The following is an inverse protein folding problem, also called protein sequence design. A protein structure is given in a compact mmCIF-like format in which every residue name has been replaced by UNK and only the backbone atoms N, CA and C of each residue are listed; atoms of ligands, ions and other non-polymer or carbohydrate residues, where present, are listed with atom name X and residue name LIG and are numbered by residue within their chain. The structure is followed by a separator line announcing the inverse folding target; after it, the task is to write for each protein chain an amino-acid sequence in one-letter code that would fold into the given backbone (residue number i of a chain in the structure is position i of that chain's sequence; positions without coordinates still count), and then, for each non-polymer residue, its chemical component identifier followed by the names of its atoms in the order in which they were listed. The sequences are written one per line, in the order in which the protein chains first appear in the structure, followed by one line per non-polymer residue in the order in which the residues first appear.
data_IF_246533719584
#
_entry.id   IF_246533719584
#
_cell.length_a   1.000
_cell.length_b   1.000
_cell.length_c   1.000
_cell.angle_alpha   90.00
_cell.angle_beta   90.00
_cell.angle_gamma   90.00
#
_symmetry.space_group_name_H-M   'P 1'
#
loop_
_entity.id
_entity.type
_entity.pdbx_description
1 polymer ?
2 polymer ?
3 polymer ?
4 water ?
#
# COMPACT_ATOMS: atom_id res chain seq x y z
N UNK A 57 -7.84 19.22 -11.86
CA UNK A 57 -8.09 18.15 -12.82
C UNK A 57 -7.46 16.85 -12.34
N UNK A 58 -6.34 16.99 -11.62
CA UNK A 58 -5.63 15.84 -11.06
C UNK A 58 -5.63 15.84 -9.54
N UNK A 59 -6.35 16.77 -8.91
CA UNK A 59 -6.45 16.84 -7.45
C UNK A 59 -7.88 16.53 -7.02
N UNK A 60 -8.01 16.03 -5.80
CA UNK A 60 -9.33 15.85 -5.20
C UNK A 60 -9.96 17.21 -4.96
N UNK A 61 -11.24 17.33 -5.33
CA UNK A 61 -11.95 18.58 -5.13
C UNK A 61 -12.10 18.89 -3.64
N UNK A 62 -11.57 20.04 -3.22
CA UNK A 62 -11.62 20.44 -1.82
C UNK A 62 -12.53 21.64 -1.59
N UNK A 63 -13.35 22.01 -2.57
CA UNK A 63 -14.29 23.13 -2.42
C UNK A 63 -15.60 22.59 -1.85
N UNK A 64 -15.58 22.32 -0.55
CA UNK A 64 -16.75 21.88 0.20
C UNK A 64 -16.90 22.73 1.45
N UNK A 65 -18.07 22.61 2.09
CA UNK A 65 -18.31 23.39 3.31
C UNK A 65 -17.37 22.96 4.42
N UNK A 66 -17.17 21.65 4.60
CA UNK A 66 -16.31 21.11 5.63
C UNK A 66 -15.22 20.25 5.00
N UNK A 67 -14.06 20.21 5.67
CA UNK A 67 -13.01 19.28 5.26
C UNK A 67 -13.47 17.84 5.49
N UNK A 68 -14.09 17.57 6.63
CA UNK A 68 -14.66 16.27 6.88
C UNK A 68 -14.53 15.88 8.34
N UNK A 69 -15.10 14.73 8.66
CA UNK A 69 -15.02 14.19 10.00
C UNK A 69 -13.67 13.52 10.22
N UNK A 70 -13.18 13.57 11.46
CA UNK A 70 -12.00 12.82 11.85
C UNK A 70 -12.28 12.10 13.16
N UNK A 71 -12.31 10.78 13.12
CA UNK A 71 -12.63 9.94 14.26
C UNK A 71 -11.34 9.32 14.76
N UNK A 72 -11.00 9.59 16.03
CA UNK A 72 -9.86 8.99 16.69
C UNK A 72 -10.37 7.98 17.70
N UNK A 73 -9.93 6.74 17.59
CA UNK A 73 -10.24 5.69 18.56
C UNK A 73 -8.97 5.44 19.34
N UNK A 74 -8.99 5.79 20.62
CA UNK A 74 -7.80 5.75 21.48
C UNK A 74 -8.01 4.64 22.50
N UNK A 75 -7.44 3.47 22.21
CA UNK A 75 -7.60 2.28 23.05
C UNK A 75 -6.35 2.12 23.91
N UNK A 76 -6.49 2.31 25.22
CA UNK A 76 -5.38 2.23 26.16
C UNK A 76 -5.47 1.05 27.11
N UNK A 77 -6.66 0.71 27.58
CA UNK A 77 -6.86 -0.33 28.56
C UNK A 77 -7.62 -1.50 27.96
N UNK A 78 -7.14 -2.71 28.21
CA UNK A 78 -7.71 -3.92 27.63
C UNK A 78 -8.07 -4.89 28.74
N UNK A 79 -9.08 -5.73 28.48
CA UNK A 79 -9.45 -6.75 29.44
C UNK A 79 -8.31 -7.74 29.63
N UNK A 80 -8.22 -8.30 30.84
CA UNK A 80 -7.14 -9.23 31.12
C UNK A 80 -7.27 -10.52 30.32
N UNK A 81 -8.49 -10.88 29.91
CA UNK A 81 -8.69 -12.10 29.13
C UNK A 81 -8.00 -12.00 27.78
N UNK A 82 -7.89 -10.79 27.23
CA UNK A 82 -7.25 -10.64 25.92
C UNK A 82 -5.76 -10.93 25.99
N UNK A 83 -5.15 -10.78 27.17
CA UNK A 83 -3.73 -10.97 27.33
C UNK A 83 -2.90 -9.76 27.01
N UNK A 84 -3.53 -8.65 26.63
CA UNK A 84 -2.82 -7.45 26.22
C UNK A 84 -2.71 -6.48 27.38
N UNK A 85 -1.57 -5.79 27.46
CA UNK A 85 -1.32 -4.84 28.52
C UNK A 85 -1.68 -3.42 28.14
N UNK A 86 -1.50 -2.51 29.10
CA UNK A 86 -1.88 -1.12 28.91
C UNK A 86 -0.87 -0.46 27.98
N UNK A 87 -1.37 0.37 27.05
CA UNK A 87 -0.54 1.04 26.07
C UNK A 87 -0.20 2.45 26.56
N UNK A 88 0.72 2.51 27.51
CA UNK A 88 1.16 3.81 28.03
C UNK A 88 1.80 4.63 26.91
N UNK A 89 1.44 5.91 26.85
CA UNK A 89 1.89 6.80 25.80
C UNK A 89 0.83 7.12 24.77
N UNK A 90 -0.24 6.31 24.68
CA UNK A 90 -1.26 6.52 23.67
C UNK A 90 -2.09 7.77 23.94
N UNK A 91 -2.12 8.27 25.17
CA UNK A 91 -2.82 9.53 25.42
C UNK A 91 -2.06 10.69 24.79
N UNK A 92 -0.73 10.66 24.85
CA UNK A 92 0.05 11.68 24.14
C UNK A 92 -0.18 11.60 22.64
N UNK A 93 -0.35 10.40 22.10
CA UNK A 93 -0.65 10.26 20.67
C UNK A 93 -1.99 10.89 20.34
N UNK A 94 -3.02 10.57 21.10
CA UNK A 94 -4.36 11.09 20.83
C UNK A 94 -4.39 12.60 21.02
N UNK A 95 -3.69 13.12 22.00
CA UNK A 95 -3.68 14.58 22.23
C UNK A 95 -3.02 15.26 21.04
N UNK A 96 -1.92 14.72 20.54
CA UNK A 96 -1.20 15.36 19.43
C UNK A 96 -1.97 15.21 18.14
N UNK A 97 -2.65 14.09 17.97
CA UNK A 97 -3.38 13.82 16.72
C UNK A 97 -4.61 14.69 16.64
N UNK A 98 -5.31 14.89 17.73
CA UNK A 98 -6.53 15.72 17.63
C UNK A 98 -6.16 17.18 17.42
N UNK A 99 -5.04 17.63 17.96
CA UNK A 99 -4.64 19.03 17.76
C UNK A 99 -4.20 19.23 16.33
N UNK A 100 -3.58 18.23 15.72
CA UNK A 100 -3.09 18.33 14.35
C UNK A 100 -4.21 18.30 13.35
N UNK A 101 -5.17 17.41 13.54
CA UNK A 101 -6.27 17.29 12.59
C UNK A 101 -7.31 18.38 12.79
N UNK A 102 -7.36 18.96 13.97
CA UNK A 102 -8.26 20.11 14.18
C UNK A 102 -7.62 21.29 13.46
N UNK A 103 -6.30 21.37 13.47
CA UNK A 103 -5.61 22.46 12.79
C UNK A 103 -5.72 22.32 11.28
N UNK A 104 -5.87 21.10 10.77
CA UNK A 104 -6.07 20.92 9.33
C UNK A 104 -7.45 21.35 8.89
N UNK A 105 -8.44 21.32 9.78
CA UNK A 105 -9.79 21.70 9.43
C UNK A 105 -10.82 20.60 9.64
N UNK A 106 -10.37 19.49 10.22
CA UNK A 106 -11.26 18.36 10.48
C UNK A 106 -12.12 18.62 11.71
N UNK A 107 -13.30 17.99 11.73
CA UNK A 107 -14.14 17.93 12.93
C UNK A 107 -13.74 16.66 13.68
N UNK A 108 -12.99 16.82 14.76
CA UNK A 108 -12.31 15.70 15.43
C UNK A 108 -13.19 15.21 16.58
N UNK A 109 -13.38 13.89 16.64
CA UNK A 109 -14.04 13.23 17.75
C UNK A 109 -13.10 12.14 18.28
N UNK A 110 -12.89 12.12 19.59
CA UNK A 110 -12.00 11.15 20.22
C UNK A 110 -12.83 10.20 21.08
N UNK A 111 -12.73 8.90 20.78
CA UNK A 111 -13.34 7.84 21.56
C UNK A 111 -12.25 7.09 22.32
N UNK A 112 -12.56 6.65 23.53
CA UNK A 112 -11.55 6.08 24.43
C UNK A 112 -11.98 4.70 24.90
N UNK A 113 -11.06 3.74 24.83
CA UNK A 113 -11.20 2.38 25.35
C UNK A 113 -12.51 1.73 24.87
N UNK A 114 -12.53 1.44 23.57
CA UNK A 114 -13.76 0.97 22.94
C UNK A 114 -13.73 -0.54 22.79
N UNK A 115 -14.93 -1.13 22.85
CA UNK A 115 -15.06 -2.55 22.59
C UNK A 115 -15.12 -2.78 21.08
N UNK A 116 -15.10 -4.05 20.66
CA UNK A 116 -15.16 -4.31 19.24
C UNK A 116 -16.56 -4.04 18.68
N UNK A 117 -17.58 -4.19 19.53
CA UNK A 117 -18.93 -3.84 19.10
C UNK A 117 -19.09 -2.33 18.98
N UNK A 118 -18.46 -1.58 19.89
CA UNK A 118 -18.52 -0.13 19.80
C UNK A 118 -17.78 0.37 18.58
N UNK A 119 -16.61 -0.20 18.29
CA UNK A 119 -15.82 0.25 17.14
C UNK A 119 -16.55 -0.01 15.83
N UNK A 120 -17.22 -1.17 15.72
CA UNK A 120 -17.98 -1.45 14.51
C UNK A 120 -19.21 -0.56 14.42
N UNK A 121 -19.83 -0.23 15.55
CA UNK A 121 -21.02 0.61 15.54
C UNK A 121 -20.67 2.07 15.23
N UNK A 122 -19.57 2.57 15.81
CA UNK A 122 -19.12 3.92 15.51
C UNK A 122 -18.95 4.13 14.02
N UNK A 123 -18.19 3.25 13.37
CA UNK A 123 -17.86 3.46 11.98
C UNK A 123 -19.06 3.18 11.08
N UNK A 124 -19.97 2.31 11.50
CA UNK A 124 -21.14 2.06 10.67
C UNK A 124 -22.11 3.24 10.72
N UNK A 125 -22.26 3.85 11.90
CA UNK A 125 -23.10 5.05 11.98
C UNK A 125 -22.43 6.24 11.33
N UNK A 126 -21.10 6.34 11.40
CA UNK A 126 -20.40 7.40 10.67
C UNK A 126 -20.51 7.19 9.17
N UNK A 127 -20.48 5.94 8.70
CA UNK A 127 -20.69 5.66 7.29
C UNK A 127 -22.09 6.04 6.84
N UNK A 128 -23.06 6.01 7.76
CA UNK A 128 -24.45 6.27 7.41
C UNK A 128 -24.83 7.74 7.51
N UNK A 129 -23.93 8.61 7.97
CA UNK A 129 -24.20 10.04 8.03
C UNK A 129 -24.12 10.66 6.63
N UNK A 130 -24.52 11.93 6.55
CA UNK A 130 -24.55 12.67 5.29
C UNK A 130 -23.25 13.46 5.15
N UNK A 131 -22.39 13.06 4.21
CA UNK A 131 -21.11 13.69 4.00
C UNK A 131 -21.08 14.57 2.76
N UNK A 132 -22.26 14.96 2.27
CA UNK A 132 -22.35 15.65 0.99
C UNK A 132 -21.55 16.94 0.99
N UNK A 133 -21.48 17.63 2.13
CA UNK A 133 -20.74 18.87 2.24
C UNK A 133 -19.33 18.67 2.79
N UNK A 134 -18.89 17.43 2.89
CA UNK A 134 -17.54 17.10 3.36
C UNK A 134 -16.67 16.74 2.18
N UNK A 135 -15.39 17.14 2.25
CA UNK A 135 -14.45 16.82 1.18
C UNK A 135 -13.87 15.42 1.31
N UNK A 136 -13.69 14.93 2.54
CA UNK A 136 -13.01 13.66 2.78
C UNK A 136 -13.45 13.13 4.13
N UNK A 137 -12.91 11.97 4.49
CA UNK A 137 -13.13 11.38 5.80
C UNK A 137 -11.83 10.79 6.31
N UNK A 138 -11.60 10.91 7.62
CA UNK A 138 -10.39 10.40 8.24
C UNK A 138 -10.77 9.61 9.49
N UNK A 139 -10.11 8.48 9.69
CA UNK A 139 -10.25 7.72 10.92
C UNK A 139 -8.87 7.28 11.38
N UNK A 140 -8.63 7.36 12.69
CA UNK A 140 -7.34 7.03 13.27
C UNK A 140 -7.56 5.99 14.35
N UNK A 141 -6.89 4.85 14.23
CA UNK A 141 -7.00 3.74 15.18
C UNK A 141 -5.70 3.62 15.97
N UNK A 142 -5.77 3.72 17.28
CA UNK A 142 -4.63 3.54 18.17
C UNK A 142 -4.96 2.41 19.15
N UNK A 143 -4.39 1.23 18.91
CA UNK A 143 -4.72 0.06 19.72
C UNK A 143 -3.64 -1.01 19.53
N UNK A 144 -3.84 -2.13 20.21
CA UNK A 144 -3.09 -3.34 19.91
C UNK A 144 -3.60 -3.96 18.61
N UNK A 145 -2.77 -4.78 18.00
CA UNK A 145 -3.16 -5.44 16.77
C UNK A 145 -2.34 -6.68 16.52
N UNK A 146 -2.89 -7.56 15.71
CA UNK A 146 -2.15 -8.63 15.03
C UNK A 146 -2.43 -8.50 13.54
N UNK A 147 -1.93 -9.46 12.76
CA UNK A 147 -2.03 -9.34 11.31
C UNK A 147 -3.49 -9.33 10.87
N UNK A 148 -3.86 -8.30 10.12
CA UNK A 148 -5.20 -8.09 9.55
C UNK A 148 -6.25 -7.76 10.59
N UNK A 149 -5.84 -7.56 11.84
CA UNK A 149 -6.77 -7.52 12.97
C UNK A 149 -6.39 -6.37 13.90
N UNK A 150 -7.40 -5.70 14.44
CA UNK A 150 -7.20 -4.65 15.44
C UNK A 150 -7.93 -5.04 16.72
N UNK A 151 -7.35 -4.68 17.85
CA UNK A 151 -7.86 -5.07 19.16
C UNK A 151 -8.88 -4.04 19.67
N UNK A 152 -10.04 -4.53 20.10
CA UNK A 152 -10.88 -3.79 21.01
C UNK A 152 -10.44 -4.06 22.44
N UNK A 153 -11.17 -3.47 23.39
CA UNK A 153 -10.85 -3.77 24.77
C UNK A 153 -11.18 -5.21 25.14
N UNK A 154 -12.10 -5.85 24.42
CA UNK A 154 -12.58 -7.18 24.76
C UNK A 154 -12.21 -8.25 23.73
N UNK A 155 -11.37 -7.95 22.76
CA UNK A 155 -10.98 -8.94 21.78
C UNK A 155 -10.53 -8.28 20.48
N UNK A 156 -10.64 -9.03 19.39
CA UNK A 156 -10.14 -8.61 18.08
C UNK A 156 -11.28 -8.57 17.07
N UNK A 157 -11.17 -7.66 16.12
CA UNK A 157 -12.05 -7.54 14.97
C UNK A 157 -11.22 -7.24 13.72
N UNK A 158 -11.63 -7.74 12.56
CA UNK A 158 -10.82 -7.53 11.34
C UNK A 158 -10.90 -6.09 10.86
N UNK A 159 -9.75 -5.56 10.46
CA UNK A 159 -9.69 -4.17 9.99
C UNK A 159 -10.51 -3.99 8.73
N UNK A 160 -10.54 -5.00 7.85
CA UNK A 160 -11.31 -4.87 6.61
C UNK A 160 -12.79 -4.67 6.89
N UNK A 161 -13.32 -5.29 7.95
CA UNK A 161 -14.73 -5.11 8.28
C UNK A 161 -14.99 -3.73 8.85
N UNK A 162 -13.98 -3.11 9.48
CA UNK A 162 -14.15 -1.75 9.99
C UNK A 162 -14.20 -0.74 8.85
N UNK A 163 -13.38 -0.92 7.82
CA UNK A 163 -13.29 0.04 6.73
C UNK A 163 -14.30 -0.22 5.62
N UNK A 164 -14.88 -1.42 5.56
CA UNK A 164 -15.80 -1.73 4.48
C UNK A 164 -17.09 -0.93 4.57
N UNK A 165 -17.39 -0.36 5.75
CA UNK A 165 -18.59 0.46 5.89
C UNK A 165 -18.56 1.66 4.97
N UNK A 166 -17.37 2.11 4.57
CA UNK A 166 -17.21 3.31 3.76
C UNK A 166 -16.99 3.00 2.29
N UNK A 167 -17.25 1.77 1.86
CA UNK A 167 -17.12 1.42 0.46
C UNK A 167 -18.08 2.26 -0.38
N UNK A 168 -17.82 2.30 -1.69
CA UNK A 168 -18.63 3.12 -2.57
C UNK A 168 -20.10 2.76 -2.56
N UNK A 169 -20.41 1.46 -2.46
CA UNK A 169 -21.79 0.99 -2.49
C UNK A 169 -22.47 1.04 -1.12
N UNK A 170 -21.71 1.31 -0.05
CA UNK A 170 -22.26 1.33 1.30
C UNK A 170 -22.17 2.69 1.96
N UNK A 171 -21.56 3.67 1.30
CA UNK A 171 -21.49 5.04 1.83
C UNK A 171 -21.45 5.96 0.61
N UNK A 172 -22.63 6.30 0.09
CA UNK A 172 -22.73 6.99 -1.19
C UNK A 172 -22.33 8.46 -1.09
N UNK A 173 -22.37 9.06 0.10
CA UNK A 173 -22.02 10.47 0.23
C UNK A 173 -20.51 10.69 0.32
N UNK A 174 -19.70 9.63 0.36
CA UNK A 174 -18.25 9.76 0.26
C UNK A 174 -17.73 9.22 -1.07
N UNK A 175 -18.62 8.92 -2.01
CA UNK A 175 -18.20 8.46 -3.33
C UNK A 175 -17.32 9.49 -4.01
N UNK A 176 -16.25 9.04 -4.65
CA UNK A 176 -15.24 9.85 -5.30
C UNK A 176 -14.50 10.77 -4.34
N UNK A 177 -14.64 10.56 -3.02
CA UNK A 177 -13.93 11.32 -2.02
C UNK A 177 -12.94 10.42 -1.27
N UNK A 178 -11.80 10.97 -0.83
CA UNK A 178 -10.80 10.13 -0.17
C UNK A 178 -11.24 9.74 1.24
N UNK A 179 -11.12 8.45 1.55
CA UNK A 179 -11.38 7.92 2.89
C UNK A 179 -10.04 7.45 3.46
N UNK A 180 -9.55 8.16 4.47
CA UNK A 180 -8.21 7.93 5.00
C UNK A 180 -8.28 7.20 6.34
N UNK A 181 -7.42 6.20 6.50
CA UNK A 181 -7.35 5.41 7.72
C UNK A 181 -5.89 5.34 8.17
N UNK A 182 -5.61 5.88 9.36
CA UNK A 182 -4.29 5.84 9.97
C UNK A 182 -4.35 4.84 11.12
N UNK A 183 -3.50 3.82 11.07
CA UNK A 183 -3.59 2.68 11.98
C UNK A 183 -2.26 2.52 12.71
N UNK A 184 -2.24 2.90 13.99
CA UNK A 184 -1.13 2.61 14.89
C UNK A 184 -1.49 1.35 15.67
N UNK A 185 -0.89 0.23 15.29
CA UNK A 185 -1.16 -1.06 15.91
C UNK A 185 -0.13 -2.05 15.37
N UNK A 186 0.08 -3.14 16.10
CA UNK A 186 0.96 -4.19 15.61
C UNK A 186 0.27 -4.99 14.53
N UNK A 187 1.06 -5.59 13.65
CA UNK A 187 0.52 -6.42 12.56
C UNK A 187 1.12 -7.82 12.60
N UNK A 188 1.59 -8.23 13.77
CA UNK A 188 2.32 -9.47 13.93
C UNK A 188 3.32 -9.30 15.07
N UNK A 189 4.25 -10.25 15.15
CA UNK A 189 5.23 -10.25 16.23
C UNK A 189 6.65 -10.40 15.70
N UNK A 190 6.91 -9.95 14.47
CA UNK A 190 8.25 -9.93 13.92
C UNK A 190 8.95 -8.62 14.28
N UNK A 191 10.27 -8.69 14.39
CA UNK A 191 11.09 -7.52 14.69
C UNK A 191 12.04 -7.25 13.54
N UNK A 192 12.29 -5.97 13.28
CA UNK A 192 13.19 -5.53 12.23
C UNK A 192 14.55 -5.24 12.86
N UNK A 193 15.50 -6.16 12.67
CA UNK A 193 16.81 -6.02 13.29
C UNK A 193 17.60 -4.86 12.68
N UNK A 194 17.31 -4.50 11.43
CA UNK A 194 17.96 -3.37 10.79
C UNK A 194 19.31 -3.73 10.22
N UNK A 195 19.91 -2.73 9.57
CA UNK A 195 21.24 -2.86 8.97
C UNK A 195 21.80 -1.46 8.78
N UNK A 196 23.10 -1.31 9.01
CA UNK A 196 23.74 0.00 9.01
C UNK A 196 23.91 0.55 7.59
N UNK B 14 -19.81 4.57 -13.85
CA UNK B 14 -19.63 3.63 -12.73
C UNK B 14 -18.22 3.75 -12.13
N UNK B 15 -18.11 3.47 -10.83
CA UNK B 15 -16.85 3.61 -10.09
C UNK B 15 -16.65 2.43 -9.16
N UNK B 16 -15.42 1.93 -8.99
CA UNK B 16 -15.22 0.74 -8.16
C UNK B 16 -15.53 1.02 -6.69
N UNK B 17 -16.13 0.04 -6.03
CA UNK B 17 -16.54 0.25 -4.65
C UNK B 17 -15.35 0.33 -3.71
N UNK B 18 -14.18 -0.14 -4.13
CA UNK B 18 -12.99 -0.09 -3.28
C UNK B 18 -12.07 1.08 -3.59
N UNK B 19 -12.46 1.97 -4.51
CA UNK B 19 -11.63 3.10 -4.88
C UNK B 19 -11.61 4.17 -3.80
N UNK B 20 -10.59 5.03 -3.86
CA UNK B 20 -10.46 6.23 -3.04
C UNK B 20 -10.26 5.93 -1.56
N UNK B 21 -9.61 4.81 -1.25
CA UNK B 21 -9.19 4.47 0.10
C UNK B 21 -7.69 4.69 0.23
N UNK B 22 -7.26 5.13 1.42
CA UNK B 22 -5.84 5.16 1.75
C UNK B 22 -5.65 4.63 3.17
N UNK B 23 -4.76 3.66 3.32
CA UNK B 23 -4.43 3.07 4.61
C UNK B 23 -2.99 3.43 4.95
N UNK B 24 -2.81 4.20 6.03
CA UNK B 24 -1.50 4.58 6.53
C UNK B 24 -1.19 3.73 7.74
N UNK B 25 -0.52 2.60 7.52
CA UNK B 25 -0.14 1.69 8.59
C UNK B 25 1.17 2.12 9.25
N UNK B 26 1.24 1.92 10.57
CA UNK B 26 2.46 2.26 11.29
C UNK B 26 3.61 1.30 11.01
N UNK B 27 3.33 0.10 10.52
CA UNK B 27 4.38 -0.86 10.26
C UNK B 27 3.95 -1.77 9.10
N UNK B 28 4.85 -2.67 8.71
CA UNK B 28 4.62 -3.54 7.57
C UNK B 28 3.89 -4.79 8.05
N UNK B 29 3.21 -5.53 7.19
CA UNK B 29 2.47 -6.71 7.66
C UNK B 29 3.40 -7.73 8.29
N UNK B 30 3.03 -8.20 9.48
CA UNK B 30 3.77 -9.23 10.17
C UNK B 30 4.64 -8.73 11.30
N UNK B 31 4.85 -7.43 11.42
CA UNK B 31 5.86 -6.87 12.30
C UNK B 31 5.22 -6.16 13.50
N UNK B 32 6.04 -5.94 14.51
CA UNK B 32 5.65 -5.16 15.67
C UNK B 32 5.58 -3.67 15.29
N UNK B 33 4.83 -2.92 16.10
CA UNK B 33 4.85 -1.47 16.06
C UNK B 33 5.35 -0.96 17.40
N UNK B 34 6.23 0.04 17.37
CA UNK B 34 6.92 0.51 18.56
C UNK B 34 6.25 1.78 19.11
N UNK B 35 6.28 1.89 20.44
CA UNK B 35 5.63 2.98 21.14
C UNK B 35 6.48 3.38 22.34
N UNK B 36 6.88 4.63 22.41
CA UNK B 36 7.56 5.14 23.58
C UNK B 36 6.53 5.53 24.63
N UNK B 37 6.58 4.97 25.85
CA UNK B 37 5.57 5.33 26.86
C UNK B 37 5.64 6.77 27.31
N UNK B 38 6.78 7.42 27.14
CA UNK B 38 6.94 8.80 27.56
C UNK B 38 6.74 9.81 26.46
N UNK B 39 6.81 9.38 25.20
CA UNK B 39 6.66 10.30 24.08
C UNK B 39 5.69 9.82 23.01
N UNK B 40 4.98 8.71 23.22
CA UNK B 40 4.01 8.24 22.25
C UNK B 40 4.63 7.31 21.23
N UNK B 41 3.77 6.75 20.39
CA UNK B 41 4.23 5.84 19.34
C UNK B 41 5.09 6.58 18.32
N UNK B 42 6.03 5.84 17.71
CA UNK B 42 6.95 6.45 16.76
C UNK B 42 6.21 7.01 15.55
N UNK B 43 5.29 6.21 15.00
CA UNK B 43 4.57 6.61 13.80
C UNK B 43 3.75 7.87 14.03
N UNK B 44 3.08 7.96 15.19
CA UNK B 44 2.25 9.13 15.48
C UNK B 44 3.13 10.34 15.77
N UNK B 45 4.23 10.15 16.51
CA UNK B 45 5.20 11.22 16.73
C UNK B 45 5.65 11.80 15.39
N UNK B 46 6.01 10.94 14.46
CA UNK B 46 6.53 11.42 13.17
C UNK B 46 5.43 12.01 12.32
N UNK B 47 4.26 11.37 12.31
CA UNK B 47 3.17 11.87 11.47
C UNK B 47 2.75 13.28 11.88
N UNK B 48 2.74 13.57 13.18
CA UNK B 48 2.25 14.87 13.64
C UNK B 48 3.32 15.93 13.63
N UNK B 49 4.59 15.53 13.51
CA UNK B 49 5.65 16.50 13.30
C UNK B 49 5.71 16.95 11.85
N UNK B 50 5.53 16.01 10.91
CA UNK B 50 5.48 16.37 9.50
C UNK B 50 4.23 17.18 9.20
N UNK B 51 3.11 16.85 9.86
CA UNK B 51 1.86 17.54 9.58
C UNK B 51 1.91 18.98 10.06
N UNK B 52 2.54 19.25 11.20
CA UNK B 52 2.61 20.62 11.71
C UNK B 52 3.40 21.54 10.77
N UNK B 53 4.41 21.02 10.09
CA UNK B 53 5.22 21.84 9.20
C UNK B 53 4.70 21.85 7.78
N UNK B 54 4.10 20.75 7.32
CA UNK B 54 3.77 20.63 5.90
C UNK B 54 2.36 20.09 5.66
N UNK B 55 1.51 20.02 6.67
CA UNK B 55 0.20 19.44 6.48
C UNK B 55 -0.63 20.16 5.44
N UNK B 56 -0.39 21.45 5.24
CA UNK B 56 -1.20 22.25 4.34
C UNK B 56 -0.50 22.61 3.03
N UNK B 57 0.74 22.17 2.84
CA UNK B 57 1.48 22.50 1.63
C UNK B 57 2.08 21.29 0.91
N UNK B 58 1.90 20.08 1.44
CA UNK B 58 2.40 18.87 0.81
C UNK B 58 1.25 17.93 0.49
N UNK B 59 1.43 17.14 -0.58
CA UNK B 59 0.44 16.13 -0.93
C UNK B 59 0.53 14.95 0.04
N UNK B 60 -0.58 14.22 0.16
CA UNK B 60 -0.67 13.19 1.20
C UNK B 60 0.42 12.13 1.03
N UNK B 61 0.81 11.82 -0.21
CA UNK B 61 1.86 10.83 -0.40
C UNK B 61 3.25 11.40 -0.10
N UNK B 62 3.43 12.71 -0.28
CA UNK B 62 4.69 13.31 0.14
C UNK B 62 4.80 13.32 1.66
N UNK B 63 3.71 13.64 2.36
CA UNK B 63 3.72 13.64 3.82
C UNK B 63 4.07 12.25 4.34
N UNK B 64 3.37 11.22 3.84
CA UNK B 64 3.57 9.89 4.40
C UNK B 64 4.94 9.32 4.01
N UNK B 65 5.50 9.74 2.87
CA UNK B 65 6.85 9.30 2.53
C UNK B 65 7.86 9.90 3.48
N UNK B 66 7.67 11.16 3.87
CA UNK B 66 8.55 11.77 4.86
C UNK B 66 8.36 11.14 6.24
N UNK B 67 7.15 10.65 6.53
CA UNK B 67 6.94 9.91 7.77
C UNK B 67 7.65 8.56 7.72
N UNK B 68 7.66 7.92 6.53
CA UNK B 68 8.42 6.69 6.37
C UNK B 68 9.90 6.92 6.66
N UNK B 69 10.45 8.03 6.17
CA UNK B 69 11.86 8.31 6.37
C UNK B 69 12.18 8.61 7.82
N UNK B 70 11.34 9.40 8.49
CA UNK B 70 11.63 9.77 9.87
C UNK B 70 11.52 8.58 10.81
N UNK B 71 10.52 7.72 10.62
CA UNK B 71 10.40 6.54 11.47
C UNK B 71 11.58 5.61 11.23
N UNK B 72 12.01 5.48 9.98
CA UNK B 72 13.06 4.54 9.62
C UNK B 72 14.44 5.03 10.05
N UNK B 73 14.65 6.35 10.10
CA UNK B 73 15.97 6.90 10.34
C UNK B 73 16.16 7.45 11.75
N UNK B 74 15.11 7.98 12.37
CA UNK B 74 15.25 8.69 13.64
C UNK B 74 14.94 7.83 14.86
N UNK B 75 14.46 6.61 14.68
CA UNK B 75 13.98 5.80 15.80
C UNK B 75 14.70 4.46 15.87
N UNK B 76 15.12 4.10 17.08
CA UNK B 76 15.73 2.80 17.35
C UNK B 76 15.29 2.34 18.72
N UNK B 77 14.84 1.08 18.77
CA UNK B 77 14.29 0.47 19.98
C UNK B 77 15.32 0.47 21.07
N UNK B 78 14.90 0.84 22.26
CA UNK B 78 15.74 0.57 23.43
C UNK B 78 14.98 -0.09 24.57
N UNK B 79 15.34 -1.33 24.81
CA UNK B 79 14.76 -2.20 25.81
C UNK B 79 15.86 -2.82 26.66
N UNK B 80 15.51 -3.07 27.93
CA UNK B 80 16.39 -3.84 28.81
C UNK B 80 16.55 -5.28 28.32
N UNK B 81 15.44 -5.91 27.92
CA UNK B 81 15.48 -7.19 27.24
C UNK B 81 16.32 -7.07 25.96
N UNK B 82 17.41 -7.82 25.82
CA UNK B 82 18.24 -7.70 24.61
C UNK B 82 17.61 -8.31 23.36
N UNK B 83 16.54 -9.09 23.50
CA UNK B 83 15.82 -9.58 22.34
C UNK B 83 15.03 -8.48 21.65
N UNK B 84 14.81 -7.35 22.34
CA UNK B 84 14.04 -6.23 21.81
C UNK B 84 14.88 -4.98 21.69
N UNK B 85 16.21 -5.12 21.60
CA UNK B 85 17.12 -3.99 21.67
C UNK B 85 17.58 -3.58 20.28
N UNK B 86 17.62 -2.27 20.05
CA UNK B 86 18.12 -1.68 18.80
C UNK B 86 17.38 -2.23 17.57
N UNK B 87 16.05 -2.22 17.66
CA UNK B 87 15.19 -2.66 16.57
C UNK B 87 14.66 -1.46 15.79
N UNK B 88 14.31 -1.70 14.54
CA UNK B 88 13.91 -0.64 13.61
C UNK B 88 12.47 -0.84 13.16
N UNK B 89 11.93 0.16 12.48
CA UNK B 89 10.55 0.13 12.03
C UNK B 89 10.40 0.93 10.75
N UNK B 90 9.61 0.41 9.82
CA UNK B 90 9.26 1.14 8.60
C UNK B 90 7.74 1.07 8.45
N UNK B 91 7.06 2.20 8.25
CA UNK B 91 5.60 2.17 8.07
C UNK B 91 5.25 1.71 6.66
N UNK B 92 3.95 1.65 6.38
CA UNK B 92 3.43 0.96 5.20
C UNK B 92 2.19 1.70 4.72
N UNK B 93 2.26 2.32 3.55
CA UNK B 93 1.15 3.07 2.97
C UNK B 93 0.50 2.24 1.85
N UNK B 94 -0.82 2.05 1.95
CA UNK B 94 -1.61 1.38 0.92
C UNK B 94 -2.57 2.42 0.35
N UNK B 95 -2.46 2.67 -0.95
CA UNK B 95 -3.21 3.74 -1.59
C UNK B 95 -4.07 3.19 -2.71
N UNK B 96 -5.37 3.43 -2.61
CA UNK B 96 -6.31 3.24 -3.71
C UNK B 96 -6.83 4.57 -4.24
N UNK B 97 -6.14 5.67 -3.91
CA UNK B 97 -6.59 6.99 -4.33
C UNK B 97 -6.48 7.14 -5.85
N UNK B 98 -7.37 7.96 -6.39
CA UNK B 98 -7.41 8.24 -7.83
C UNK B 98 -6.94 9.64 -8.18
N UNK B 99 -6.63 10.47 -7.19
CA UNK B 99 -6.20 11.84 -7.42
C UNK B 99 -5.14 12.20 -6.38
N UNK B 100 -4.49 13.34 -6.61
CA UNK B 100 -3.63 13.92 -5.59
C UNK B 100 -4.49 14.58 -4.52
N UNK B 101 -4.04 14.50 -3.26
CA UNK B 101 -4.80 14.97 -2.12
C UNK B 101 -4.01 16.06 -1.40
N UNK B 102 -4.54 17.27 -1.41
CA UNK B 102 -4.05 18.38 -0.62
C UNK B 102 -5.13 18.78 0.37
N UNK B 103 -4.71 19.16 1.58
CA UNK B 103 -5.63 19.65 2.61
C UNK B 103 -5.88 21.15 2.48
N UNK B 104 -6.22 21.63 1.28
CA UNK B 104 -6.27 23.07 1.00
C UNK B 104 -7.31 23.39 -0.07
N UNK C 57 17.64 15.91 -1.37
CA UNK C 57 17.38 15.69 0.06
C UNK C 57 16.08 14.93 0.26
N UNK C 58 15.12 15.14 -0.65
CA UNK C 58 13.83 14.45 -0.58
C UNK C 58 13.59 13.55 -1.79
N UNK C 59 14.58 13.39 -2.66
CA UNK C 59 14.50 12.50 -3.80
C UNK C 59 15.53 11.39 -3.65
N UNK C 60 15.24 10.24 -4.24
CA UNK C 60 16.23 9.18 -4.33
C UNK C 60 17.37 9.62 -5.24
N UNK C 61 18.60 9.37 -4.82
CA UNK C 61 19.74 9.72 -5.65
C UNK C 61 19.73 8.90 -6.94
N UNK C 62 19.70 9.59 -8.08
CA UNK C 62 19.67 8.94 -9.39
C UNK C 62 20.96 9.14 -10.17
N UNK C 63 22.01 9.62 -9.53
CA UNK C 63 23.29 9.86 -10.20
C UNK C 63 24.15 8.58 -10.14
N UNK C 64 23.75 7.62 -10.97
CA UNK C 64 24.47 6.36 -11.12
C UNK C 64 24.70 6.08 -12.59
N UNK C 65 25.57 5.12 -12.88
CA UNK C 65 25.88 4.76 -14.25
C UNK C 65 24.67 4.17 -14.96
N UNK C 66 23.92 3.31 -14.28
CA UNK C 66 22.75 2.65 -14.84
C UNK C 66 21.52 3.01 -14.01
N UNK C 67 20.36 3.02 -14.67
CA UNK C 67 19.11 3.12 -13.93
C UNK C 67 18.88 1.86 -13.11
N UNK C 68 19.12 0.70 -13.71
CA UNK C 68 19.07 -0.57 -13.01
C UNK C 68 18.54 -1.69 -13.86
N UNK C 69 18.52 -2.90 -13.29
CA UNK C 69 17.96 -4.04 -13.99
C UNK C 69 16.45 -4.05 -13.79
N UNK C 70 15.74 -4.52 -14.81
CA UNK C 70 14.32 -4.75 -14.74
C UNK C 70 14.02 -6.13 -15.30
N UNK C 71 13.47 -7.00 -14.47
CA UNK C 71 13.15 -8.37 -14.86
C UNK C 71 11.65 -8.47 -15.08
N UNK C 72 11.26 -8.88 -16.29
CA UNK C 72 9.87 -9.12 -16.63
C UNK C 72 9.66 -10.63 -16.70
N UNK C 73 8.73 -11.14 -15.90
CA UNK C 73 8.33 -12.54 -15.94
C UNK C 73 6.95 -12.62 -16.57
N UNK C 74 6.88 -13.19 -17.76
CA UNK C 74 5.67 -13.22 -18.58
C UNK C 74 5.18 -14.66 -18.66
N UNK C 75 4.21 -15.01 -17.83
CA UNK C 75 3.67 -16.37 -17.77
C UNK C 75 2.33 -16.41 -18.51
N UNK C 76 2.29 -17.11 -19.63
CA UNK C 76 1.09 -17.21 -20.46
C UNK C 76 0.50 -18.61 -20.50
N UNK C 77 1.33 -19.64 -20.56
CA UNK C 77 0.87 -21.02 -20.67
C UNK C 77 1.20 -21.76 -19.39
N UNK C 78 0.23 -22.49 -18.86
CA UNK C 78 0.37 -23.16 -17.57
C UNK C 78 0.11 -24.65 -17.72
N UNK C 79 0.72 -25.42 -16.83
CA UNK C 79 0.55 -26.87 -16.85
C UNK C 79 -0.90 -27.22 -16.56
N UNK C 80 -1.33 -28.37 -17.10
CA UNK C 80 -2.71 -28.80 -16.91
C UNK C 80 -3.00 -29.11 -15.44
N UNK C 81 -1.97 -29.47 -14.66
CA UNK C 81 -2.17 -29.76 -13.25
C UNK C 81 -2.61 -28.52 -12.48
N UNK C 82 -2.18 -27.33 -12.91
CA UNK C 82 -2.54 -26.11 -12.19
C UNK C 82 -4.02 -25.78 -12.33
N UNK C 83 -4.65 -26.19 -13.43
CA UNK C 83 -6.04 -25.85 -13.67
C UNK C 83 -6.26 -24.50 -14.30
N UNK C 84 -5.21 -23.75 -14.60
CA UNK C 84 -5.31 -22.39 -15.10
C UNK C 84 -5.20 -22.36 -16.62
N UNK C 85 -5.95 -21.44 -17.24
CA UNK C 85 -5.99 -21.33 -18.68
C UNK C 85 -4.99 -20.33 -19.22
N UNK C 86 -4.96 -20.22 -20.55
CA UNK C 86 -3.98 -19.39 -21.23
C UNK C 86 -4.33 -17.91 -21.04
N UNK C 87 -3.31 -17.10 -20.78
CA UNK C 87 -3.49 -15.66 -20.57
C UNK C 87 -3.23 -14.91 -21.87
N UNK C 88 -4.19 -15.00 -22.77
CA UNK C 88 -4.08 -14.29 -24.04
C UNK C 88 -4.08 -12.79 -23.79
N UNK C 89 -3.16 -12.09 -24.46
CA UNK C 89 -2.96 -10.67 -24.29
C UNK C 89 -1.73 -10.31 -23.51
N UNK C 90 -1.18 -11.25 -22.73
CA UNK C 90 -0.01 -10.94 -21.91
C UNK C 90 1.24 -10.71 -22.75
N UNK C 91 1.26 -11.17 -24.00
CA UNK C 91 2.40 -10.88 -24.87
C UNK C 91 2.39 -9.43 -25.31
N UNK C 92 1.21 -8.87 -25.59
CA UNK C 92 1.12 -7.44 -25.86
C UNK C 92 1.52 -6.64 -24.63
N UNK C 93 1.18 -7.15 -23.44
CA UNK C 93 1.58 -6.47 -22.21
C UNK C 93 3.09 -6.43 -22.05
N UNK C 94 3.74 -7.59 -22.19
CA UNK C 94 5.18 -7.66 -21.97
C UNK C 94 5.95 -6.83 -23.00
N UNK C 95 5.50 -6.86 -24.26
CA UNK C 95 6.18 -6.06 -25.27
C UNK C 95 6.02 -4.57 -25.00
N UNK C 96 4.82 -4.14 -24.61
CA UNK C 96 4.62 -2.73 -24.28
C UNK C 96 5.39 -2.35 -23.04
N UNK C 97 5.42 -3.26 -22.06
CA UNK C 97 6.17 -3.00 -20.84
C UNK C 97 7.66 -2.95 -21.13
N UNK C 98 8.13 -3.80 -22.05
CA UNK C 98 9.55 -3.82 -22.37
C UNK C 98 9.97 -2.50 -23.00
N UNK C 99 9.13 -1.93 -23.87
CA UNK C 99 9.51 -0.68 -24.51
C UNK C 99 9.44 0.50 -23.55
N UNK C 100 8.50 0.49 -22.59
CA UNK C 100 8.33 1.65 -21.71
C UNK C 100 9.40 1.68 -20.64
N UNK C 101 9.78 0.50 -20.14
CA UNK C 101 10.82 0.45 -19.12
C UNK C 101 12.20 0.57 -19.74
N UNK C 102 12.36 0.10 -20.98
CA UNK C 102 13.59 0.39 -21.72
C UNK C 102 13.74 1.89 -21.95
N UNK C 103 12.64 2.56 -22.29
CA UNK C 103 12.68 4.00 -22.53
C UNK C 103 12.97 4.78 -21.24
N UNK C 104 12.60 4.22 -20.10
CA UNK C 104 12.94 4.85 -18.83
C UNK C 104 14.44 4.77 -18.55
N UNK C 105 15.11 3.76 -19.10
CA UNK C 105 16.54 3.58 -18.90
C UNK C 105 16.89 2.27 -18.25
N UNK C 106 15.91 1.39 -18.07
CA UNK C 106 16.16 0.09 -17.45
C UNK C 106 16.80 -0.86 -18.44
N UNK C 107 17.59 -1.78 -17.90
CA UNK C 107 18.12 -2.91 -18.69
C UNK C 107 17.14 -4.06 -18.51
N UNK C 108 16.29 -4.28 -19.53
CA UNK C 108 15.14 -5.16 -19.42
C UNK C 108 15.47 -6.51 -20.01
N UNK C 109 15.14 -7.57 -19.27
CA UNK C 109 15.19 -8.94 -19.77
C UNK C 109 13.84 -9.59 -19.51
N UNK C 110 13.28 -10.27 -20.50
CA UNK C 110 11.97 -10.90 -20.41
C UNK C 110 12.16 -12.42 -20.36
N UNK C 111 11.63 -13.05 -19.31
CA UNK C 111 11.60 -14.50 -19.18
C UNK C 111 10.16 -14.98 -19.34
N UNK C 112 9.99 -16.12 -20.02
CA UNK C 112 8.68 -16.56 -20.47
C UNK C 112 8.36 -17.93 -19.90
N UNK C 113 7.14 -18.08 -19.38
CA UNK C 113 6.60 -19.34 -18.88
C UNK C 113 7.58 -19.98 -17.88
N UNK C 114 7.66 -19.37 -16.71
CA UNK C 114 8.64 -19.75 -15.72
C UNK C 114 8.01 -20.65 -14.66
N UNK C 115 8.84 -21.52 -14.10
CA UNK C 115 8.42 -22.36 -13.00
C UNK C 115 8.56 -21.59 -11.69
N UNK C 116 8.08 -22.17 -10.60
CA UNK C 116 8.21 -21.51 -9.32
C UNK C 116 9.65 -21.58 -8.82
N UNK C 117 10.40 -22.61 -9.23
CA UNK C 117 11.83 -22.68 -8.93
C UNK C 117 12.62 -21.71 -9.78
N UNK C 118 12.23 -21.54 -11.05
CA UNK C 118 12.94 -20.60 -11.91
C UNK C 118 12.69 -19.16 -11.46
N UNK C 119 11.45 -18.85 -11.07
CA UNK C 119 11.14 -17.50 -10.61
C UNK C 119 11.90 -17.19 -9.33
N UNK C 120 12.00 -18.18 -8.43
CA UNK C 120 12.79 -17.96 -7.22
C UNK C 120 14.27 -17.85 -7.53
N UNK C 121 14.76 -18.59 -8.52
CA UNK C 121 16.18 -18.53 -8.85
C UNK C 121 16.53 -17.24 -9.57
N UNK C 122 15.68 -16.81 -10.51
CA UNK C 122 15.89 -15.53 -11.18
C UNK C 122 16.05 -14.40 -10.17
N UNK C 123 15.10 -14.30 -9.24
CA UNK C 123 15.12 -13.18 -8.31
C UNK C 123 16.21 -13.35 -7.25
N UNK C 124 16.60 -14.60 -6.95
CA UNK C 124 17.68 -14.78 -6.00
C UNK C 124 19.04 -14.43 -6.61
N UNK C 125 19.24 -14.80 -7.88
CA UNK C 125 20.49 -14.45 -8.53
C UNK C 125 20.56 -12.96 -8.85
N UNK C 126 19.43 -12.34 -9.17
CA UNK C 126 19.41 -10.88 -9.32
C UNK C 126 19.71 -10.21 -7.98
N UNK C 127 19.20 -10.78 -6.89
CA UNK C 127 19.53 -10.28 -5.56
C UNK C 127 21.03 -10.38 -5.28
N UNK C 128 21.70 -11.37 -5.85
CA UNK C 128 23.11 -11.62 -5.57
C UNK C 128 24.07 -10.91 -6.50
N UNK C 129 23.56 -10.20 -7.52
CA UNK C 129 24.42 -9.41 -8.40
C UNK C 129 24.88 -8.13 -7.70
N UNK C 130 25.81 -7.42 -8.34
CA UNK C 130 26.37 -6.19 -7.81
C UNK C 130 25.62 -4.99 -8.39
N UNK C 131 24.89 -4.28 -7.53
CA UNK C 131 24.06 -3.15 -7.96
C UNK C 131 24.66 -1.80 -7.57
N UNK C 132 25.98 -1.75 -7.34
CA UNK C 132 26.60 -0.52 -6.84
C UNK C 132 26.44 0.63 -7.81
N UNK C 133 26.44 0.36 -9.12
CA UNK C 133 26.31 1.39 -10.14
C UNK C 133 24.89 1.55 -10.64
N UNK C 134 23.92 0.89 -9.99
CA UNK C 134 22.52 0.99 -10.37
C UNK C 134 21.77 1.87 -9.37
N UNK C 135 20.80 2.65 -9.87
CA UNK C 135 20.02 3.51 -8.99
C UNK C 135 18.89 2.75 -8.30
N UNK C 136 18.32 1.75 -8.97
CA UNK C 136 17.14 1.08 -8.45
C UNK C 136 17.07 -0.31 -9.06
N UNK C 137 16.03 -1.05 -8.69
CA UNK C 137 15.73 -2.35 -9.28
C UNK C 137 14.22 -2.44 -9.50
N UNK C 138 13.83 -3.05 -10.61
CA UNK C 138 12.43 -3.22 -10.96
C UNK C 138 12.17 -4.67 -11.35
N UNK C 139 11.05 -5.21 -10.91
CA UNK C 139 10.58 -6.52 -11.34
C UNK C 139 9.10 -6.44 -11.68
N UNK C 140 8.72 -7.07 -12.78
CA UNK C 140 7.34 -7.07 -13.28
C UNK C 140 6.91 -8.51 -13.42
N UNK C 141 5.83 -8.87 -12.72
CA UNK C 141 5.28 -10.23 -12.75
C UNK C 141 3.93 -10.21 -13.46
N UNK C 142 3.82 -10.99 -14.53
CA UNK C 142 2.57 -11.15 -15.29
C UNK C 142 2.20 -12.63 -15.27
N UNK C 143 1.21 -12.99 -14.47
CA UNK C 143 0.85 -14.40 -14.31
C UNK C 143 -0.55 -14.48 -13.72
N UNK C 144 -1.02 -15.71 -13.53
CA UNK C 144 -2.20 -15.95 -12.72
C UNK C 144 -1.85 -15.79 -11.24
N UNK C 145 -2.85 -15.54 -10.42
CA UNK C 145 -2.58 -15.38 -9.00
C UNK C 145 -3.81 -15.65 -8.15
N UNK C 146 -3.53 -15.96 -6.89
CA UNK C 146 -4.50 -15.89 -5.81
C UNK C 146 -3.93 -14.99 -4.73
N UNK C 147 -4.63 -14.88 -3.61
CA UNK C 147 -4.21 -13.97 -2.57
C UNK C 147 -2.86 -14.38 -2.01
N UNK C 148 -1.91 -13.44 -2.00
CA UNK C 148 -0.55 -13.55 -1.46
C UNK C 148 0.36 -14.46 -2.27
N UNK C 149 -0.09 -15.01 -3.40
CA UNK C 149 0.67 -16.03 -4.12
C UNK C 149 0.63 -15.70 -5.60
N UNK C 150 1.72 -16.01 -6.29
CA UNK C 150 1.82 -15.82 -7.74
C UNK C 150 2.03 -17.20 -8.36
N UNK C 151 1.44 -17.40 -9.55
CA UNK C 151 1.46 -18.68 -10.22
C UNK C 151 2.71 -18.81 -11.08
N UNK C 152 3.44 -19.90 -10.90
CA UNK C 152 4.35 -20.39 -11.91
C UNK C 152 3.61 -21.25 -12.90
N UNK C 153 4.36 -21.80 -13.85
CA UNK C 153 3.74 -22.73 -14.79
C UNK C 153 3.30 -24.01 -14.10
N UNK C 154 3.93 -24.35 -12.96
CA UNK C 154 3.72 -25.62 -12.29
C UNK C 154 3.07 -25.49 -10.92
N UNK C 155 2.57 -24.32 -10.56
CA UNK C 155 1.94 -24.14 -9.27
C UNK C 155 2.05 -22.70 -8.82
N UNK C 156 2.00 -22.51 -7.49
CA UNK C 156 2.01 -21.18 -6.90
C UNK C 156 3.23 -21.05 -6.00
N UNK C 157 3.73 -19.83 -5.89
CA UNK C 157 4.79 -19.49 -4.95
C UNK C 157 4.45 -18.16 -4.30
N UNK C 158 4.79 -17.99 -3.02
CA UNK C 158 4.40 -16.77 -2.31
C UNK C 158 5.18 -15.56 -2.80
N UNK C 159 4.45 -14.46 -3.01
CA UNK C 159 5.07 -13.22 -3.50
C UNK C 159 6.08 -12.71 -2.47
N UNK C 160 5.79 -12.88 -1.19
CA UNK C 160 6.72 -12.43 -0.15
C UNK C 160 8.06 -13.13 -0.27
N UNK C 161 8.05 -14.42 -0.63
CA UNK C 161 9.32 -15.13 -0.77
C UNK C 161 10.09 -14.70 -2.00
N UNK C 162 9.40 -14.21 -3.03
CA UNK C 162 10.08 -13.71 -4.21
C UNK C 162 10.78 -12.38 -3.92
N UNK C 163 10.13 -11.50 -3.16
CA UNK C 163 10.65 -10.17 -2.90
C UNK C 163 11.58 -10.10 -1.70
N UNK C 164 11.57 -11.10 -0.81
CA UNK C 164 12.41 -11.04 0.38
C UNK C 164 13.89 -11.11 0.07
N UNK C 165 14.25 -11.61 -1.13
CA UNK C 165 15.66 -11.70 -1.52
C UNK C 165 16.32 -10.34 -1.57
N UNK C 166 15.54 -9.27 -1.76
CA UNK C 166 16.05 -7.93 -1.92
C UNK C 166 15.96 -7.11 -0.63
N UNK C 167 15.74 -7.77 0.50
CA UNK C 167 15.72 -7.08 1.77
C UNK C 167 17.08 -6.43 2.05
N UNK C 168 17.07 -5.47 2.97
CA UNK C 168 18.29 -4.72 3.25
C UNK C 168 19.43 -5.58 3.71
N UNK C 169 19.13 -6.63 4.48
CA UNK C 169 20.17 -7.51 5.00
C UNK C 169 20.57 -8.61 4.03
N UNK C 170 19.86 -8.76 2.92
CA UNK C 170 20.12 -9.82 1.97
C UNK C 170 20.56 -9.33 0.60
N UNK C 171 20.59 -8.01 0.38
CA UNK C 171 21.09 -7.46 -0.88
C UNK C 171 21.63 -6.07 -0.55
N UNK C 172 22.90 -6.01 -0.15
CA UNK C 172 23.46 -4.77 0.38
C UNK C 172 23.73 -3.73 -0.69
N UNK C 173 23.84 -4.13 -1.96
CA UNK C 173 24.11 -3.17 -3.01
C UNK C 173 22.86 -2.43 -3.48
N UNK C 174 21.69 -2.80 -2.96
CA UNK C 174 20.46 -2.06 -3.18
C UNK C 174 19.99 -1.36 -1.91
N UNK C 175 20.82 -1.34 -0.87
CA UNK C 175 20.47 -0.66 0.37
C UNK C 175 20.22 0.82 0.12
N UNK C 176 19.16 1.35 0.72
CA UNK C 176 18.72 2.73 0.57
C UNK C 176 18.32 3.08 -0.86
N UNK C 177 18.14 2.08 -1.72
CA UNK C 177 17.71 2.26 -3.10
C UNK C 177 16.32 1.65 -3.28
N UNK C 178 15.48 2.23 -4.14
CA UNK C 178 14.17 1.72 -4.32
C UNK C 178 14.16 0.39 -5.06
N UNK C 179 13.37 -0.55 -4.57
CA UNK C 179 13.15 -1.87 -5.17
C UNK C 179 11.69 -1.89 -5.60
N UNK C 180 11.42 -1.90 -6.90
CA UNK C 180 10.02 -1.80 -7.34
C UNK C 180 9.50 -3.10 -7.92
N UNK C 181 8.27 -3.42 -7.56
CA UNK C 181 7.62 -4.64 -8.02
C UNK C 181 6.25 -4.29 -8.58
N UNK C 182 6.04 -4.58 -9.84
CA UNK C 182 4.76 -4.41 -10.51
C UNK C 182 4.16 -5.80 -10.73
N UNK C 183 2.94 -6.01 -10.21
CA UNK C 183 2.34 -7.34 -10.17
C UNK C 183 0.98 -7.29 -10.86
N UNK C 184 0.91 -7.82 -12.09
CA UNK C 184 -0.36 -8.01 -12.80
C UNK C 184 -0.77 -9.47 -12.57
N UNK C 185 -1.74 -9.66 -11.69
CA UNK C 185 -2.19 -10.98 -11.31
C UNK C 185 -3.44 -10.84 -10.47
N UNK C 186 -4.20 -11.92 -10.40
CA UNK C 186 -5.36 -11.93 -9.52
C UNK C 186 -4.90 -12.10 -8.08
N UNK C 187 -5.72 -11.59 -7.16
CA UNK C 187 -5.42 -11.71 -5.74
C UNK C 187 -6.57 -12.37 -4.99
N UNK C 188 -7.40 -13.12 -5.70
CA UNK C 188 -8.61 -13.69 -5.15
C UNK C 188 -9.61 -13.80 -6.28
N UNK C 189 -10.87 -14.09 -5.90
CA UNK C 189 -11.91 -14.32 -6.88
C UNK C 189 -13.17 -13.51 -6.56
N UNK C 190 -12.99 -12.37 -5.91
CA UNK C 190 -14.09 -11.43 -5.69
C UNK C 190 -14.21 -10.50 -6.88
N UNK C 191 -15.43 -10.02 -7.13
CA UNK C 191 -15.69 -9.10 -8.21
C UNK C 191 -16.17 -7.77 -7.66
N UNK C 192 -15.76 -6.69 -8.31
CA UNK C 192 -16.16 -5.33 -7.94
C UNK C 192 -17.32 -4.94 -8.85
N UNK C 193 -18.53 -4.94 -8.29
CA UNK C 193 -19.73 -4.64 -9.06
C UNK C 193 -19.80 -3.17 -9.47
N UNK C 194 -19.12 -2.28 -8.73
CA UNK C 194 -19.13 -0.88 -9.07
C UNK C 194 -20.36 -0.16 -8.55
N UNK C 195 -20.39 1.14 -8.81
CA UNK C 195 -21.50 1.99 -8.40
C UNK C 195 -21.53 3.21 -9.31
N UNK C 196 -22.73 3.64 -9.69
CA UNK C 196 -22.88 4.71 -10.67
C UNK C 196 -22.57 6.08 -10.08
N UNK D 14 21.66 2.68 11.35
CA UNK D 14 20.96 1.50 10.88
C UNK D 14 19.63 1.85 10.20
N UNK D 15 19.20 1.03 9.25
CA UNK D 15 17.95 1.27 8.51
C UNK D 15 17.19 -0.04 8.39
N UNK D 16 15.85 0.05 8.38
CA UNK D 16 15.03 -1.18 8.38
C UNK D 16 15.26 -2.02 7.14
N UNK D 17 15.27 -3.34 7.32
CA UNK D 17 15.50 -4.25 6.22
C UNK D 17 14.33 -4.27 5.25
N UNK D 18 13.16 -3.77 5.67
CA UNK D 18 11.96 -3.77 4.84
C UNK D 18 11.73 -2.43 4.16
N UNK D 19 12.63 -1.46 4.34
CA UNK D 19 12.46 -0.14 3.77
C UNK D 19 12.72 -0.11 2.27
N UNK D 20 12.20 0.95 1.63
CA UNK D 20 12.48 1.28 0.24
C UNK D 20 11.95 0.22 -0.74
N UNK D 21 10.83 -0.41 -0.39
CA UNK D 21 10.11 -1.30 -1.28
C UNK D 21 8.85 -0.58 -1.78
N UNK D 22 8.46 -0.85 -3.02
CA UNK D 22 7.18 -0.40 -3.53
C UNK D 22 6.53 -1.52 -4.33
N UNK D 23 5.29 -1.86 -4.00
CA UNK D 23 4.53 -2.87 -4.72
C UNK D 23 3.37 -2.20 -5.44
N UNK D 24 3.37 -2.29 -6.77
CA UNK D 24 2.30 -1.75 -7.60
C UNK D 24 1.44 -2.93 -8.07
N UNK D 25 0.40 -3.24 -7.30
CA UNK D 25 -0.51 -4.33 -7.63
C UNK D 25 -1.58 -3.86 -8.61
N UNK D 26 -1.99 -4.77 -9.48
CA UNK D 26 -3.03 -4.47 -10.45
C UNK D 26 -4.43 -4.37 -9.83
N UNK D 27 -4.64 -4.98 -8.66
CA UNK D 27 -5.94 -4.94 -8.00
C UNK D 27 -5.73 -5.07 -6.50
N UNK D 28 -6.85 -5.00 -5.76
CA UNK D 28 -6.82 -4.99 -4.30
C UNK D 28 -6.85 -6.43 -3.79
N UNK D 29 -6.43 -6.71 -2.56
CA UNK D 29 -6.41 -8.10 -2.08
C UNK D 29 -7.80 -8.71 -2.09
N UNK D 30 -7.89 -9.93 -2.65
CA UNK D 30 -9.13 -10.67 -2.68
C UNK D 30 -9.86 -10.61 -3.99
N UNK D 31 -9.47 -9.73 -4.89
CA UNK D 31 -10.26 -9.43 -6.08
C UNK D 31 -9.60 -9.97 -7.33
N UNK D 32 -10.41 -10.06 -8.38
CA UNK D 32 -9.93 -10.44 -9.70
C UNK D 32 -9.11 -9.32 -10.31
N UNK D 33 -8.26 -9.68 -11.26
CA UNK D 33 -7.63 -8.73 -12.16
C UNK D 33 -8.08 -9.04 -13.58
N UNK D 34 -8.43 -7.99 -14.31
CA UNK D 34 -9.05 -8.15 -15.62
C UNK D 34 -8.02 -7.96 -16.73
N UNK D 35 -8.21 -8.73 -17.81
CA UNK D 35 -7.28 -8.73 -18.94
C UNK D 35 -8.08 -8.92 -20.22
N UNK D 36 -7.96 -7.96 -21.13
CA UNK D 36 -8.53 -8.10 -22.45
C UNK D 36 -7.58 -8.92 -23.33
N UNK D 37 -8.02 -10.04 -23.91
CA UNK D 37 -7.09 -10.84 -24.73
C UNK D 37 -6.62 -10.15 -25.98
N UNK D 38 -7.35 -9.15 -26.48
CA UNK D 38 -6.97 -8.49 -27.71
C UNK D 38 -6.15 -7.22 -27.54
N UNK D 39 -6.19 -6.61 -26.35
CA UNK D 39 -5.40 -5.41 -26.13
C UNK D 39 -4.65 -5.42 -24.81
N UNK D 40 -4.61 -6.56 -24.11
CA UNK D 40 -3.84 -6.69 -22.89
C UNK D 40 -4.62 -6.37 -21.63
N UNK D 41 -3.95 -6.58 -20.49
CA UNK D 41 -4.52 -6.33 -19.18
C UNK D 41 -4.80 -4.84 -18.97
N UNK D 42 -5.82 -4.56 -18.15
CA UNK D 42 -6.21 -3.17 -17.87
C UNK D 42 -5.08 -2.41 -17.20
N UNK D 43 -4.46 -3.00 -16.18
CA UNK D 43 -3.42 -2.32 -15.42
C UNK D 43 -2.23 -1.98 -16.31
N UNK D 44 -1.82 -2.92 -17.18
CA UNK D 44 -0.65 -2.67 -18.02
C UNK D 44 -0.98 -1.65 -19.11
N UNK D 45 -2.17 -1.74 -19.69
CA UNK D 45 -2.62 -0.72 -20.64
C UNK D 45 -2.51 0.67 -20.04
N UNK D 46 -2.99 0.85 -18.81
CA UNK D 46 -2.96 2.16 -18.17
C UNK D 46 -1.55 2.55 -17.77
N UNK D 47 -0.78 1.59 -17.25
CA UNK D 47 0.57 1.89 -16.76
C UNK D 47 1.48 2.38 -17.88
N UNK D 48 1.32 1.84 -19.10
CA UNK D 48 2.22 2.20 -20.18
C UNK D 48 1.75 3.43 -20.95
N UNK D 49 0.50 3.85 -20.79
CA UNK D 49 0.10 5.13 -21.36
C UNK D 49 0.58 6.29 -20.52
N UNK D 50 0.48 6.18 -19.19
CA UNK D 50 0.98 7.22 -18.31
C UNK D 50 2.51 7.29 -18.40
N UNK D 51 3.17 6.14 -18.51
CA UNK D 51 4.63 6.12 -18.54
C UNK D 51 5.15 6.72 -19.84
N UNK D 52 4.49 6.41 -20.96
CA UNK D 52 4.93 6.97 -22.23
C UNK D 52 4.73 8.47 -22.26
N UNK D 53 3.74 8.98 -21.53
CA UNK D 53 3.47 10.41 -21.52
C UNK D 53 4.18 11.15 -20.39
N UNK D 54 4.38 10.51 -19.23
CA UNK D 54 4.89 11.22 -18.07
C UNK D 54 5.94 10.45 -17.28
N UNK D 55 6.51 9.37 -17.83
CA UNK D 55 7.44 8.56 -17.06
C UNK D 55 8.66 9.31 -16.56
N UNK D 56 9.06 10.37 -17.26
CA UNK D 56 10.28 11.09 -16.93
C UNK D 56 10.06 12.42 -16.24
N UNK D 57 8.81 12.85 -16.03
CA UNK D 57 8.57 14.13 -15.40
C UNK D 57 7.64 14.09 -14.20
N UNK D 58 7.12 12.92 -13.83
CA UNK D 58 6.25 12.79 -12.67
C UNK D 58 6.87 11.85 -11.65
N UNK D 59 6.55 12.07 -10.38
CA UNK D 59 7.00 11.19 -9.32
C UNK D 59 6.21 9.87 -9.36
N UNK D 60 6.81 8.81 -8.83
CA UNK D 60 6.25 7.46 -9.00
C UNK D 60 4.85 7.38 -8.40
N UNK D 61 4.59 8.11 -7.30
CA UNK D 61 3.25 8.06 -6.72
C UNK D 61 2.25 8.88 -7.54
N UNK D 62 2.72 9.92 -8.23
CA UNK D 62 1.86 10.62 -9.17
C UNK D 62 1.51 9.74 -10.36
N UNK D 63 2.51 9.03 -10.90
CA UNK D 63 2.27 8.12 -12.02
C UNK D 63 1.25 7.06 -11.62
N UNK D 64 1.48 6.41 -10.48
CA UNK D 64 0.63 5.29 -10.09
C UNK D 64 -0.76 5.76 -9.66
N UNK D 65 -0.87 6.99 -9.15
CA UNK D 65 -2.19 7.52 -8.83
C UNK D 65 -2.99 7.78 -10.09
N UNK D 66 -2.33 8.28 -11.15
CA UNK D 66 -3.04 8.47 -12.42
C UNK D 66 -3.40 7.14 -13.05
N UNK D 67 -2.61 6.09 -12.79
CA UNK D 67 -2.96 4.76 -13.30
C UNK D 67 -4.18 4.22 -12.57
N UNK D 68 -4.26 4.48 -11.26
CA UNK D 68 -5.45 4.11 -10.49
C UNK D 68 -6.70 4.76 -11.06
N UNK D 69 -6.59 6.03 -11.48
CA UNK D 69 -7.74 6.74 -12.03
C UNK D 69 -8.15 6.18 -13.39
N UNK D 70 -7.18 5.89 -14.25
CA UNK D 70 -7.52 5.36 -15.58
C UNK D 70 -8.13 3.97 -15.50
N UNK D 71 -7.59 3.11 -14.62
CA UNK D 71 -8.15 1.77 -14.48
C UNK D 71 -9.56 1.84 -13.90
N UNK D 72 -9.79 2.76 -12.96
CA UNK D 72 -11.07 2.83 -12.27
C UNK D 72 -12.16 3.43 -13.15
N UNK D 73 -11.80 4.32 -14.07
CA UNK D 73 -12.79 5.07 -14.83
C UNK D 73 -12.96 4.59 -16.27
N UNK D 74 -11.90 4.10 -16.92
CA UNK D 74 -11.95 3.83 -18.36
C UNK D 74 -12.26 2.38 -18.69
N UNK D 75 -12.34 1.49 -17.72
CA UNK D 75 -12.47 0.07 -17.99
C UNK D 75 -13.72 -0.49 -17.33
N UNK D 76 -14.46 -1.29 -18.09
CA UNK D 76 -15.65 -1.97 -17.58
C UNK D 76 -15.77 -3.32 -18.28
N UNK D 77 -16.02 -4.36 -17.50
CA UNK D 77 -16.10 -5.72 -18.04
C UNK D 77 -17.19 -5.85 -19.09
N UNK D 78 -16.85 -6.55 -20.18
CA UNK D 78 -17.82 -7.03 -21.16
C UNK D 78 -17.67 -8.55 -21.24
N UNK D 79 -18.64 -9.28 -20.70
CA UNK D 79 -18.63 -10.73 -20.74
C UNK D 79 -19.99 -11.26 -21.20
N UNK D 80 -19.95 -12.39 -21.90
CA UNK D 80 -21.21 -13.09 -22.22
C UNK D 80 -21.87 -13.61 -20.96
N UNK D 81 -21.09 -14.22 -20.07
CA UNK D 81 -21.56 -14.59 -18.75
C UNK D 81 -22.05 -13.34 -18.02
N UNK D 82 -23.33 -13.28 -17.60
CA UNK D 82 -23.81 -12.08 -16.91
C UNK D 82 -23.31 -11.96 -15.48
N UNK D 83 -22.74 -13.01 -14.91
CA UNK D 83 -22.10 -12.91 -13.60
C UNK D 83 -20.79 -12.12 -13.66
N UNK D 84 -20.22 -11.94 -14.85
CA UNK D 84 -18.96 -11.25 -15.03
C UNK D 84 -19.13 -9.99 -15.87
N UNK D 85 -20.33 -9.43 -15.94
CA UNK D 85 -20.64 -8.33 -16.83
C UNK D 85 -20.63 -7.01 -16.07
N UNK D 86 -20.06 -5.98 -16.70
CA UNK D 86 -20.02 -4.62 -16.15
C UNK D 86 -19.34 -4.59 -14.77
N UNK D 87 -18.17 -5.22 -14.69
CA UNK D 87 -17.38 -5.24 -13.46
C UNK D 87 -16.26 -4.22 -13.55
N UNK D 88 -15.83 -3.74 -12.38
CA UNK D 88 -14.84 -2.68 -12.28
C UNK D 88 -13.59 -3.18 -11.56
N UNK D 89 -12.55 -2.37 -11.59
CA UNK D 89 -11.28 -2.72 -10.99
C UNK D 89 -10.58 -1.47 -10.48
N UNK D 90 -9.94 -1.57 -9.32
CA UNK D 90 -9.08 -0.52 -8.79
C UNK D 90 -7.73 -1.13 -8.40
N UNK D 91 -6.62 -0.57 -8.85
CA UNK D 91 -5.30 -1.11 -8.48
C UNK D 91 -4.95 -0.72 -7.05
N UNK D 92 -3.76 -1.16 -6.63
CA UNK D 92 -3.36 -1.13 -5.21
C UNK D 92 -1.86 -0.87 -5.13
N UNK D 93 -1.48 0.28 -4.59
CA UNK D 93 -0.08 0.63 -4.42
C UNK D 93 0.29 0.49 -2.95
N UNK D 94 1.36 -0.25 -2.68
CA UNK D 94 1.92 -0.40 -1.34
C UNK D 94 3.32 0.19 -1.37
N UNK D 95 3.57 1.19 -0.55
CA UNK D 95 4.85 1.91 -0.60
C UNK D 95 5.54 1.87 0.76
N UNK D 96 6.77 1.37 0.77
CA UNK D 96 7.68 1.52 1.90
C UNK D 96 8.82 2.49 1.56
N UNK D 97 8.63 3.31 0.53
CA UNK D 97 9.69 4.22 0.10
C UNK D 97 9.94 5.29 1.16
N UNK D 98 11.19 5.76 1.21
CA UNK D 98 11.59 6.79 2.16
C UNK D 98 11.88 8.12 1.47
N UNK D 99 11.80 8.18 0.15
CA UNK D 99 12.07 9.39 -0.63
C UNK D 99 11.12 9.43 -1.81
N UNK D 100 11.09 10.58 -2.48
CA UNK D 100 10.42 10.69 -3.76
C UNK D 100 11.27 10.06 -4.86
N UNK D 101 10.60 9.46 -5.85
CA UNK D 101 11.27 8.72 -6.91
C UNK D 101 10.90 9.32 -8.27
N UNK D 102 11.90 9.87 -8.96
CA UNK D 102 11.77 10.27 -10.34
C UNK D 102 12.73 9.44 -11.19
N UNK D 103 12.29 9.03 -12.37
CA UNK D 103 13.17 8.33 -13.31
C UNK D 103 13.91 9.34 -14.19
N UNK D 104 14.51 10.34 -13.54
CA UNK D 104 15.02 11.52 -14.25
C UNK D 104 16.20 12.17 -13.52
N UNK E 2 10.85 1.23 25.86
CA UNK E 2 10.22 1.16 24.55
C UNK E 2 9.42 -0.13 24.46
N UNK E 3 8.13 -0.02 24.16
CA UNK E 3 7.23 -1.16 24.13
C UNK E 3 6.66 -1.36 22.74
N UNK E 4 6.13 -2.58 22.50
CA UNK E 4 5.53 -2.93 21.23
C UNK E 4 4.01 -3.07 21.37
N UNK F 2 -13.42 -10.50 -22.28
CA UNK F 2 -12.71 -10.04 -21.08
C UNK F 2 -12.54 -11.20 -20.11
N UNK F 3 -11.29 -11.50 -19.74
CA UNK F 3 -10.98 -12.62 -18.88
C UNK F 3 -10.31 -12.14 -17.60
N UNK F 4 -10.32 -13.01 -16.59
CA UNK F 4 -9.70 -12.70 -15.31
C UNK F 4 -8.46 -13.56 -15.09
#
# INVERSE_FOLDING_TARGET
MADDQGCIEEQGVEDSANEDSVDAKPDRSSFVPSLFSKKKKNVTMRSIKTTRDRVPTYQYNMNFEKLGKCIIINNKNFDKVTGMGVRNGTDKDAEALFKCFRSLGFDVIVYNDCSCAKMQDLLKKASEEDHTNAACFACILLSHGEENVIYGKDGVTPIKDLTAHFRGDRCKTLLEKPKLFFIQACRGTELDDGIQAD
SGPINDTDANPRYKIPVEADFLFAYSTVPGYYSWRSPGRGSWFVQALCSILEEHGKDLEIMQILTRVNDRVARHFESQSDDPHFHEKKQIPCVVSMLTKELYFSQLEHHHHHH
MADDQGCIEEQGVEDSANEDSVDAKPDRSSFVPSLFSKKKKNVTMRSIKTTRDRVPTYQYNMNFEKLGKCIIINNKNFDKVTGMGVRNGTDKDAEALFKCFRSLGFDVIVYNDCSCAKMQDLLKKASEEDHTNAACFACILLSHGEENVIYGKDGVTPIKDLTAHFRGDRCKTLLEKPKLFFIQACRGTELDDGIQAD
SGPINDTDANPRYKIPVEADFLFAYSTVPGYYSWRSPGRGSWFVQALCSILEEHGKDLEIMQILTRVNDRVARHFESQSDDPHFHEKKQIPCVVSMLTKELYFSQLEHHHHHH
XDEVX
XDEVX
#
